data_IF_760288713834
#
_entry.id   IF_760288713834
#
_cell.length_a   1.000
_cell.length_b   1.000
_cell.length_c   1.000
_cell.angle_alpha   90.00
_cell.angle_beta   90.00
_cell.angle_gamma   90.00
#
_symmetry.space_group_name_H-M   'P 1'
#
loop_
_entity.id
_entity.type
_entity.pdbx_description
1 polymer ?
#
# COMPACT_ATOMS: atom_id res chain seq x y z
N UNK A 1 -41.99 1.35 41.36
CA UNK A 1 -40.56 0.25 41.66
C UNK A 1 -40.01 -0.15 40.28
N UNK A 2 -40.49 0.41 39.08
CA UNK A 2 -39.07 0.04 38.22
C UNK A 2 -37.86 0.94 38.18
N UNK A 3 -37.99 2.08 38.78
CA UNK A 3 -36.90 2.83 38.64
C UNK A 3 -35.69 2.98 39.66
N UNK A 4 -35.90 2.37 40.88
CA UNK A 4 -34.84 1.84 41.93
C UNK A 4 -34.09 0.43 41.69
N UNK A 5 -35.06 -0.46 40.82
CA UNK A 5 -34.02 -1.58 40.59
C UNK A 5 -33.02 -1.47 39.25
N UNK A 6 -33.10 -0.36 38.79
CA UNK A 6 -32.15 0.32 37.77
C UNK A 6 -30.90 0.97 38.17
N UNK A 7 -31.45 2.05 39.25
CA UNK A 7 -30.08 2.40 40.12
C UNK A 7 -29.31 1.32 40.78
N UNK A 8 -29.86 0.52 41.56
CA UNK A 8 -28.86 -0.96 41.92
C UNK A 8 -28.23 -1.10 41.33
N UNK A 9 -28.68 -1.70 39.85
CA UNK A 9 -27.64 -2.41 38.87
C UNK A 9 -26.95 -1.28 38.74
N UNK A 10 -27.42 -0.56 38.10
CA UNK A 10 -26.07 0.64 38.27
C UNK A 10 -24.73 0.87 39.13
N UNK A 11 -25.27 0.70 40.09
CA UNK A 11 -24.34 1.00 41.29
C UNK A 11 -23.44 -0.54 41.33
N UNK A 12 -24.11 -1.61 41.32
CA UNK A 12 -23.40 -2.86 40.72
C UNK A 12 -22.52 -3.01 40.30
N UNK A 13 -22.68 -2.33 38.75
CA UNK A 13 -22.17 -2.34 37.90
C UNK A 13 -20.76 -1.59 38.15
N UNK A 14 -20.56 0.15 39.02
CA UNK A 14 -19.83 1.04 38.92
C UNK A 14 -18.78 0.10 39.95
N UNK A 15 -19.61 -0.80 41.09
CA UNK A 15 -18.88 -1.48 41.88
C UNK A 15 -17.74 -2.70 41.49
N UNK A 16 -17.90 -2.86 40.32
CA UNK A 16 -17.11 -3.85 39.65
C UNK A 16 -16.48 -3.35 39.05
N UNK A 17 -16.07 -2.50 38.55
CA UNK A 17 -15.04 -1.53 38.06
C UNK A 17 -13.96 -0.82 39.06
N UNK A 18 -14.32 -0.68 40.33
CA UNK A 18 -13.54 -0.19 41.32
C UNK A 18 -12.21 -1.50 42.28
N UNK A 19 -12.32 -2.36 41.16
CA UNK A 19 -10.58 -3.30 41.18
C UNK A 19 -9.88 -2.80 41.15
N UNK A 20 -8.87 -2.88 42.58
CA UNK A 20 -7.71 -2.23 42.75
C UNK A 20 -6.48 -2.21 41.47
N UNK A 21 -6.09 -1.02 41.42
CA UNK A 21 -5.80 -0.70 40.13
C UNK A 21 -4.00 -1.40 40.23
N UNK A 22 -3.79 -1.28 41.54
CA UNK A 22 -2.15 -2.34 41.64
C UNK A 22 -2.70 -3.79 41.40
N UNK A 23 -3.65 -4.56 41.95
CA UNK A 23 -3.90 -6.05 41.91
C UNK A 23 -4.06 -6.51 40.28
N UNK A 24 -4.57 -5.74 39.61
CA UNK A 24 -4.51 -5.43 37.72
C UNK A 24 -3.76 -5.32 37.05
N UNK A 25 -2.93 -4.45 37.88
CA UNK A 25 -1.16 -4.15 36.72
C UNK A 25 -0.48 -5.85 37.05
N UNK A 26 -0.72 -6.15 38.24
CA UNK A 26 0.17 -7.33 38.77
C UNK A 26 -0.23 -8.82 38.09
N UNK A 27 -1.94 -8.41 37.54
CA UNK A 27 -2.29 -9.85 37.20
C UNK A 27 -1.66 -9.37 35.65
N UNK A 28 -1.26 -8.19 34.80
CA UNK A 28 -1.25 -7.86 33.88
C UNK A 28 0.16 -8.31 33.07
N UNK A 29 0.91 -7.71 34.50
CA UNK A 29 2.55 -8.34 34.47
C UNK A 29 2.53 -10.00 34.25
N UNK A 30 1.61 -10.47 35.16
CA UNK A 30 1.89 -11.79 35.18
C UNK A 30 1.65 -12.44 34.10
N UNK A 31 0.32 -12.00 33.25
CA UNK A 31 0.14 -12.66 32.05
C UNK A 31 0.88 -12.58 30.95
N UNK A 32 1.25 -11.46 31.22
CA UNK A 32 2.66 -10.79 29.97
C UNK A 32 3.89 -11.90 29.87
N UNK A 33 3.98 -12.00 31.50
CA UNK A 33 5.39 -12.78 31.90
C UNK A 33 5.20 -14.59 31.41
N UNK A 34 4.18 -14.83 31.03
CA UNK A 34 3.38 -16.02 31.21
C UNK A 34 3.25 -16.14 29.54
N UNK A 35 3.19 -15.58 29.06
CA UNK A 35 2.88 -15.16 27.58
C UNK A 35 4.44 -15.00 27.07
N UNK A 36 5.75 -14.66 27.55
CA UNK A 36 6.79 -14.14 26.70
C UNK A 36 7.23 -15.52 27.44
N UNK A 37 6.83 -16.32 28.67
CA UNK A 37 7.37 -17.59 28.37
C UNK A 37 7.16 -19.02 27.42
N UNK A 38 5.56 -18.79 27.23
CA UNK A 38 5.17 -19.73 26.44
C UNK A 38 5.71 -19.18 24.67
N UNK A 39 5.71 -18.16 24.59
CA UNK A 39 6.73 -17.63 22.70
C UNK A 39 8.02 -18.19 22.95
N UNK A 40 9.08 -18.45 24.30
CA UNK A 40 9.85 -18.87 24.25
C UNK A 40 9.90 -20.03 24.37
N UNK A 41 9.26 -20.88 25.20
CA UNK A 41 8.89 -22.12 25.06
C UNK A 41 8.48 -22.73 23.21
N UNK A 42 8.07 -21.98 22.68
CA UNK A 42 7.31 -22.50 21.29
C UNK A 42 8.70 -21.80 20.68
N UNK A 43 9.59 -21.18 20.50
CA UNK A 43 10.81 -20.65 19.75
C UNK A 43 11.88 -22.16 20.11
N UNK A 44 12.16 -22.40 21.59
CA UNK A 44 12.59 -23.41 21.49
C UNK A 44 12.49 -25.16 20.99
N UNK A 45 11.09 -24.86 21.05
CA UNK A 45 10.27 -26.39 20.09
C UNK A 45 10.93 -26.46 19.19
N UNK A 46 10.38 -25.33 18.12
CA UNK A 46 10.82 -24.69 17.03
C UNK A 46 12.30 -25.05 16.60
N UNK A 47 13.16 -24.52 16.90
CA UNK A 47 14.15 -24.32 17.26
C UNK A 47 14.89 -26.20 17.11
N UNK A 48 14.76 -27.08 18.18
CA UNK A 48 14.95 -28.24 18.61
C UNK A 48 14.20 -28.87 17.36
N UNK A 49 12.53 -28.76 17.04
CA UNK A 49 12.38 -29.69 15.64
C UNK A 49 13.07 -29.14 14.44
N UNK A 50 13.68 -27.83 14.33
CA UNK A 50 14.74 -27.70 13.02
C UNK A 50 15.93 -28.44 12.75
N UNK A 51 16.76 -28.73 14.37
CA UNK A 51 17.38 -29.48 14.53
C UNK A 51 17.77 -31.15 13.94
N UNK A 52 16.58 -31.78 14.98
CA UNK A 52 15.86 -33.13 14.58
C UNK A 52 15.83 -33.65 13.29
N UNK A 53 15.02 -32.55 12.53
CA UNK A 53 14.65 -32.83 10.90
C UNK A 53 16.36 -32.10 10.16
N UNK A 54 17.17 -31.35 10.42
CA UNK A 54 18.46 -31.25 9.91
C UNK A 54 19.20 -32.89 10.24
N UNK A 55 19.19 -33.27 11.41
CA UNK A 55 19.77 -34.48 11.71
C UNK A 55 19.23 -35.56 11.30
N UNK A 56 17.62 -36.02 11.20
CA UNK A 56 17.29 -37.03 10.54
C UNK A 56 17.91 -36.65 8.69
N UNK A 57 18.08 -35.59 8.13
CA UNK A 57 18.23 -35.45 6.94
C UNK A 57 19.88 -35.59 6.91
N UNK A 58 20.81 -35.23 7.45
CA UNK A 58 21.75 -35.83 7.81
C UNK A 58 22.15 -37.79 7.78
N UNK A 59 21.12 -37.70 8.83
CA UNK A 59 21.48 -39.71 8.51
C UNK A 59 20.98 -40.25 7.46
N UNK A 60 20.17 -40.02 6.97
CA UNK A 60 19.21 -40.09 5.80
C UNK A 60 20.72 -40.36 4.54
N UNK A 61 21.27 -38.77 4.71
CA UNK A 61 22.69 -38.42 3.81
C UNK A 61 23.66 -39.08 3.92
N UNK A 62 24.30 -40.04 4.53
CA UNK A 62 25.29 -40.88 5.45
C UNK A 62 24.67 -42.04 4.86
N UNK A 63 23.31 -42.77 5.11
CA UNK A 63 22.58 -44.01 4.77
C UNK A 63 22.77 -44.39 3.43
N UNK A 64 21.94 -43.31 2.46
CA UNK A 64 22.12 -43.51 1.06
C UNK A 64 23.82 -43.01 0.36
N UNK A 65 24.50 -43.82 -0.38
CA UNK A 65 25.61 -42.95 -1.14
C UNK A 65 25.12 -42.42 -2.46
N UNK A 66 24.18 -41.59 -2.13
CA UNK A 66 23.20 -41.02 -3.23
C UNK A 66 23.81 -39.65 -3.38
N UNK A 67 24.39 -39.44 -3.96
CA UNK A 67 24.92 -37.89 -4.80
C UNK A 67 23.46 -37.20 -4.91
N UNK A 68 23.28 -36.93 -3.81
CA UNK A 68 21.91 -35.53 -4.49
C UNK A 68 22.70 -34.29 -4.44
N UNK A 69 22.96 -34.16 -6.04
CA UNK A 69 22.80 -33.58 -6.76
C UNK A 69 21.51 -32.09 -6.34
N UNK A 70 22.13 -31.91 -5.31
CA UNK A 70 21.50 -30.09 -5.05
C UNK A 70 21.29 -29.54 -6.19
N UNK A 71 19.94 -29.41 -7.08
CA UNK A 71 19.99 -28.78 -7.93
C UNK A 71 19.68 -27.02 -7.03
N UNK A 72 21.03 -26.50 -7.38
CA UNK A 72 20.60 -25.39 -7.24
C UNK A 72 20.00 -24.41 -8.03
N UNK A 73 18.27 -24.65 -7.60
CA UNK A 73 18.04 -24.12 -8.13
C UNK A 73 17.16 -22.79 -7.49
N UNK A 74 17.88 -21.87 -8.55
CA UNK A 74 18.09 -20.74 -8.46
C UNK A 74 16.61 -19.77 -7.80
N UNK A 75 16.46 -19.83 -6.85
CA UNK A 75 14.78 -19.47 -6.25
C UNK A 75 14.59 -18.08 -6.21
N UNK A 76 14.10 -17.63 -7.41
CA UNK A 76 13.41 -16.50 -7.80
C UNK A 76 12.24 -16.26 -7.25
N UNK A 77 11.70 -15.30 -6.50
CA UNK A 77 10.31 -14.69 -6.56
C UNK A 77 9.87 -13.85 -7.63
N UNK A 78 9.70 -14.41 -8.75
CA UNK A 78 9.14 -13.35 -9.72
C UNK A 78 7.65 -13.57 -9.53
N UNK A 79 7.03 -12.13 -9.01
CA UNK A 79 5.71 -11.95 -8.70
C UNK A 79 5.07 -11.08 -9.13
N UNK A 80 3.75 -11.57 -9.82
CA UNK A 80 3.10 -10.92 -9.87
C UNK A 80 1.92 -10.06 -8.66
N UNK A 81 1.85 -8.98 -9.27
CA UNK A 81 1.05 -8.13 -7.99
C UNK A 81 -0.20 -7.35 -8.19
N UNK A 82 -0.85 -7.21 -7.17
CA UNK A 82 -2.37 -6.18 -7.24
C UNK A 82 -2.30 -5.02 -6.19
N UNK A 83 -2.30 -4.47 -6.55
CA UNK A 83 -2.74 -2.90 -5.19
C UNK A 83 -4.02 -2.20 -5.46
N UNK A 84 -4.12 -1.74 -4.00
CA UNK A 84 -5.35 -0.72 -3.96
C UNK A 84 -5.04 0.20 -3.50
N UNK A 85 -5.23 1.50 -3.72
CA UNK A 85 -4.39 2.38 -3.25
C UNK A 85 -5.38 3.63 -2.87
N UNK A 86 -5.73 4.35 -1.52
CA UNK A 86 -5.99 5.74 -1.72
C UNK A 86 -5.08 6.70 -2.40
N UNK A 87 -5.69 7.38 -2.93
CA UNK A 87 -4.68 8.45 -3.41
C UNK A 87 -4.83 9.78 -2.78
N UNK A 88 -4.50 10.72 -2.59
CA UNK A 88 -3.99 11.96 -2.30
C UNK A 88 -3.51 12.94 -3.00
N UNK A 89 -3.83 14.02 -3.26
CA UNK A 89 -2.78 15.25 -4.17
C UNK A 89 -2.27 16.23 -2.81
N UNK A 90 -0.99 16.07 -3.29
CA UNK A 90 -0.03 17.30 -2.36
C UNK A 90 -0.20 18.20 -2.96
N UNK A 91 0.27 19.60 -2.45
CA UNK A 91 0.71 21.00 -2.61
C UNK A 91 -0.51 21.40 -3.70
N UNK A 92 -1.73 21.35 -3.16
CA UNK A 92 -3.19 21.61 -3.76
C UNK A 92 -3.31 23.08 -3.92
N UNK A 93 -3.63 23.27 -4.98
CA UNK A 93 -3.68 24.99 -4.92
C UNK A 93 -4.63 25.47 -3.85
N UNK A 94 -5.15 26.92 -3.55
CA UNK A 94 -5.91 27.28 -2.41
C UNK A 94 -7.36 27.46 -3.15
N UNK A 95 -8.30 26.88 -2.62
CA UNK A 95 -9.55 26.18 -2.56
C UNK A 95 -9.89 25.19 -3.01
N UNK A 96 -8.17 24.60 -2.97
CA UNK A 96 -9.03 23.06 -4.51
C UNK A 96 -8.61 21.85 -2.82
N UNK A 97 -9.74 21.17 -3.12
CA UNK A 97 -10.21 20.18 -2.20
C UNK A 97 -10.11 19.05 -2.83
N UNK A 98 -10.18 17.51 -1.87
CA UNK A 98 -10.43 15.97 -1.89
C UNK A 98 -11.64 16.29 -0.95
N UNK A 99 -12.48 15.75 -1.21
CA UNK A 99 -13.83 15.59 -0.66
C UNK A 99 -14.71 14.13 -0.68
N UNK A 100 -13.92 13.29 -1.79
CA UNK A 100 -14.54 12.17 -1.96
C UNK A 100 -13.30 11.16 -2.27
N UNK A 101 -13.58 10.04 -1.88
CA UNK A 101 -12.66 8.85 -2.17
C UNK A 101 -12.04 8.06 -3.64
N UNK A 102 -10.81 8.71 -3.47
CA UNK A 102 -9.64 8.82 -5.06
C UNK A 102 -9.44 7.32 -4.54
N UNK A 103 -9.70 6.56 -5.70
CA UNK A 103 -9.04 4.94 -5.55
C UNK A 103 -7.88 5.39 -6.27
N UNK A 104 -7.07 3.96 -6.74
CA UNK A 104 -5.95 3.39 -7.41
C UNK A 104 -6.19 1.69 -7.42
N UNK A 105 -6.05 1.44 -8.91
CA UNK A 105 -5.37 0.22 -8.98
C UNK A 105 -4.41 0.02 -9.42
N UNK A 106 -3.49 -0.81 -9.05
CA UNK A 106 -2.15 -1.15 -9.84
C UNK A 106 -1.89 -2.85 -9.88
N UNK A 107 -1.87 -3.41 -10.94
CA UNK A 107 -1.28 -4.57 -11.65
C UNK A 107 -0.13 -4.41 -11.94
N UNK A 108 0.86 -5.87 -12.37
CA UNK A 108 1.87 -5.94 -12.83
C UNK A 108 2.68 -7.25 -12.36
N UNK A 109 3.89 -7.26 -12.99
CA UNK A 109 4.64 -8.58 -12.96
C UNK A 109 6.30 -7.99 -12.65
N UNK A 110 6.91 -8.18 -11.53
CA UNK A 110 8.27 -7.61 -11.30
C UNK A 110 9.38 -9.08 -10.99
N UNK A 111 10.47 -9.20 -11.98
CA UNK A 111 11.76 -10.30 -12.64
C UNK A 111 12.38 -9.94 -10.77
N UNK A 112 12.67 -10.94 -10.04
CA UNK A 112 13.35 -10.89 -8.66
C UNK A 112 14.92 -11.48 -9.31
N UNK A 113 16.05 -10.34 -9.05
CA UNK A 113 17.37 -10.90 -8.94
C UNK A 113 17.78 -10.57 -7.92
N UNK A 114 18.01 -11.92 -6.77
CA UNK A 114 18.77 -12.22 -5.56
C UNK A 114 20.40 -11.68 -6.09
N UNK A 115 20.62 -10.96 -4.76
CA UNK A 115 21.92 -10.69 -4.63
C UNK A 115 22.86 -11.26 -3.82
N UNK A 116 22.56 -12.08 -2.83
CA UNK A 116 22.74 -13.16 -2.18
C UNK A 116 22.50 -14.27 -1.93
N UNK A 117 23.68 -14.92 -1.12
CA UNK A 117 23.46 -16.94 -1.18
C UNK A 117 22.38 -16.88 -0.67
N UNK A 118 21.58 -16.38 0.29
CA UNK A 118 20.58 -16.35 1.44
C UNK A 118 19.58 -15.59 0.65
N UNK A 119 19.89 -15.36 -0.61
CA UNK A 119 18.48 -14.87 -1.58
C UNK A 119 17.40 -13.77 -1.02
N UNK A 120 18.43 -13.22 0.74
CA UNK A 120 17.15 -12.34 1.50
C UNK A 120 17.20 -11.10 0.88
N UNK A 121 18.32 -10.77 0.34
CA UNK A 121 18.49 -8.66 -0.79
C UNK A 121 18.27 -9.65 -2.01
N UNK A 122 17.31 -8.76 -2.58
CA UNK A 122 17.08 -9.09 -4.36
C UNK A 122 17.00 -6.83 -4.80
N UNK A 123 17.47 -7.39 -5.95
CA UNK A 123 16.48 -5.89 -6.92
C UNK A 123 15.73 -7.08 -7.45
N UNK A 124 14.91 -6.41 -8.05
CA UNK A 124 13.37 -6.27 -8.87
C UNK A 124 13.56 -5.14 -9.60
N UNK A 125 12.82 -6.01 -11.35
CA UNK A 125 12.63 -4.90 -12.44
C UNK A 125 11.25 -5.33 -12.92
N UNK A 126 10.35 -4.47 -13.41
CA UNK A 126 8.91 -5.14 -13.82
C UNK A 126 8.67 -3.77 -14.35
N UNK A 127 6.91 -4.69 -15.17
CA UNK A 127 5.99 -4.03 -15.88
C UNK A 127 4.70 -4.10 -15.08
N UNK A 128 4.46 -2.84 -15.14
CA UNK A 128 2.54 -2.85 -14.71
C UNK A 128 1.88 -1.91 -15.82
N UNK A 129 0.53 -2.04 -14.89
CA UNK A 129 -0.22 -0.96 -15.28
C UNK A 129 -0.92 -0.50 -14.38
N UNK A 130 -1.20 0.81 -13.82
CA UNK A 130 -1.96 1.77 -12.97
C UNK A 130 -3.16 2.18 -13.35
N UNK A 131 -4.24 2.55 -12.59
CA UNK A 131 -5.23 3.15 -12.67
C UNK A 131 -5.29 4.13 -11.95
N UNK A 132 -5.17 5.15 -11.54
CA UNK A 132 -5.68 6.19 -10.39
C UNK A 132 -6.25 6.98 -11.02
N UNK A 133 -7.62 7.03 -9.88
CA UNK A 133 -8.42 8.13 -10.00
C UNK A 133 -8.07 9.22 -9.25
N UNK A 134 -8.66 10.64 -9.35
CA UNK A 134 -8.52 11.77 -8.00
C UNK A 134 -9.51 12.11 -8.39
N UNK A 135 -10.39 12.76 -7.25
CA UNK A 135 -11.80 13.22 -6.99
C UNK A 135 -11.25 14.30 -6.55
N UNK A 136 -11.81 15.52 -6.97
CA UNK A 136 -11.38 16.87 -6.35
C UNK A 136 -12.35 17.86 -7.01
N UNK A 137 -12.53 19.19 -6.88
CA UNK A 137 -13.18 20.20 -7.20
C UNK A 137 -12.61 21.05 -8.22
N UNK A 138 -11.94 20.62 -8.91
CA UNK A 138 -11.02 21.49 -10.31
C UNK A 138 -12.15 20.75 -11.62
N UNK A 139 -13.34 22.28 -12.33
CA UNK A 139 -13.40 21.88 -13.48
C UNK A 139 -12.33 22.02 -14.56
N UNK A 140 -12.19 21.11 -15.59
CA UNK A 140 -11.61 21.34 -16.81
C UNK A 140 -12.15 21.30 -17.81
N UNK A 141 -12.41 22.70 -18.57
CA UNK A 141 -13.25 22.91 -20.08
C UNK A 141 -12.10 23.08 -20.88
N UNK A 142 -12.66 22.88 -22.38
CA UNK A 142 -11.88 23.50 -23.46
C UNK A 142 -12.63 24.20 -23.93
N UNK A 143 -11.37 25.75 -24.35
CA UNK A 143 -11.72 26.80 -25.22
C UNK A 143 -10.45 26.61 -26.48
N UNK A 144 -11.12 26.77 -27.67
CA UNK A 144 -9.99 27.40 -28.64
C UNK A 144 -8.98 26.70 -28.62
N UNK A 145 -8.95 25.13 -28.23
CA UNK A 145 -8.03 23.66 -27.95
C UNK A 145 -7.42 23.93 -26.73
N UNK A 146 -7.32 24.87 -26.30
CA UNK A 146 -6.73 24.72 -24.48
C UNK A 146 -7.59 24.52 -23.64
N UNK A 147 -6.95 23.92 -22.55
CA UNK A 147 -8.04 23.54 -21.10
C UNK A 147 -8.09 24.74 -20.83
N UNK A 148 -8.89 25.41 -19.53
CA UNK A 148 -9.07 25.61 -18.79
C UNK A 148 -9.72 25.20 -17.74
N UNK A 149 -8.96 25.95 -16.39
CA UNK A 149 -8.98 25.29 -15.09
C UNK A 149 -9.43 26.07 -14.30
N UNK A 150 -10.88 25.35 -12.94
CA UNK A 150 -11.60 26.71 -12.60
C UNK A 150 -11.63 25.83 -11.15
N UNK A 151 -11.16 26.08 -9.47
CA UNK A 151 -11.86 25.93 -9.25
C UNK A 151 -13.63 25.89 -8.29
N UNK A 152 -14.15 24.90 -8.57
CA UNK A 152 -15.79 25.09 -8.17
C UNK A 152 -15.15 25.24 -6.68
N UNK A 153 -16.20 26.54 -5.94
CA UNK A 153 -16.67 26.90 -4.94
C UNK A 153 -17.63 25.47 -4.20
N UNK A 154 -17.69 24.88 -3.55
CA UNK A 154 -18.71 23.38 -3.26
C UNK A 154 -19.83 24.01 -2.02
N UNK A 155 -19.64 25.26 -1.50
CA UNK A 155 -20.44 25.87 -1.12
C UNK A 155 -21.69 26.68 -1.93
N UNK A 156 -21.32 27.16 -2.95
CA UNK A 156 -21.89 27.87 -4.20
C UNK A 156 -22.52 26.65 -5.41
N UNK A 157 -21.96 26.14 -5.39
CA UNK A 157 -21.88 24.57 -6.57
C UNK A 157 -22.42 23.04 -6.15
N UNK A 158 -23.21 22.89 -6.21
CA UNK A 158 -23.36 21.15 -6.00
C UNK A 158 -23.11 20.20 -7.09
N UNK A 159 -22.25 19.50 -7.13
CA UNK A 159 -21.62 18.66 -8.55
C UNK A 159 -22.18 17.16 -7.75
N UNK A 160 -22.57 16.56 -8.93
CA UNK A 160 -22.21 14.96 -8.58
C UNK A 160 -21.05 13.84 -8.79
N UNK A 161 -20.03 14.69 -9.93
CA UNK A 161 -18.64 14.01 -9.52
C UNK A 161 -17.76 14.73 -10.46
N UNK A 162 -16.86 15.25 -9.89
CA UNK A 162 -16.13 15.96 -10.33
C UNK A 162 -14.39 14.97 -9.78
N UNK A 163 -13.77 14.39 -11.63
CA UNK A 163 -12.99 13.60 -10.94
C UNK A 163 -11.64 13.27 -12.50
N UNK A 164 -10.42 13.02 -12.48
CA UNK A 164 -9.48 12.91 -13.51
C UNK A 164 -9.07 11.45 -12.94
N UNK A 165 -9.26 10.76 -14.47
CA UNK A 165 -8.57 9.00 -14.58
C UNK A 165 -7.73 8.94 -14.90
N UNK A 166 -6.47 8.77 -14.60
CA UNK A 166 -5.22 8.51 -15.30
C UNK A 166 -4.62 7.11 -15.35
N UNK A 167 -4.05 6.65 -16.04
CA UNK A 167 -3.60 5.24 -16.53
C UNK A 167 -2.66 5.38 -17.08
N UNK A 168 -1.48 4.58 -16.66
CA UNK A 168 -0.23 4.40 -16.71
C UNK A 168 0.02 3.36 -16.84
N UNK A 169 1.50 2.91 -17.49
CA UNK A 169 2.10 2.00 -17.95
C UNK A 169 3.36 1.97 -16.87
N UNK A 170 3.51 1.36 -15.91
CA UNK A 170 4.39 1.45 -15.08
C UNK A 170 6.20 0.99 -15.28
N UNK A 171 7.17 0.81 -14.65
CA UNK A 171 8.12 1.00 -14.63
C UNK A 171 8.98 0.55 -13.20
N UNK A 172 8.18 -0.32 -12.51
CA UNK A 172 9.58 -0.09 -10.85
C UNK A 172 10.03 -1.25 -10.68
N UNK A 173 11.67 0.08 -10.38
CA UNK A 173 12.52 -1.10 -9.83
C UNK A 173 12.77 -0.59 -8.52
N UNK A 174 13.04 -1.98 -8.01
CA UNK A 174 12.76 -2.61 -6.20
C UNK A 174 13.77 -2.82 -5.81
N UNK A 175 14.16 -2.09 -4.80
CA UNK A 175 15.26 -3.14 -3.47
C UNK A 175 14.60 -3.93 -2.88
N UNK A 176 14.30 -5.25 -2.67
CA UNK A 176 13.81 -6.19 -1.86
C UNK A 176 14.43 -6.37 -0.78
N UNK A 177 14.37 -6.42 0.50
CA UNK A 177 14.43 -7.37 1.79
C UNK A 177 13.61 -8.52 2.53
N UNK A 178 13.84 -9.31 2.82
CA UNK A 178 13.10 -10.12 3.05
C UNK A 178 13.31 -11.05 4.04
N UNK A 179 12.91 -12.37 4.92
CA UNK A 179 13.32 -13.29 6.04
C UNK A 179 12.78 -14.50 5.46
N UNK A 180 12.62 -14.37 3.87
CA UNK A 180 12.39 -16.13 3.30
C UNK A 180 13.60 -16.77 3.43
N UNK A 181 13.06 -18.36 3.40
CA UNK A 181 13.34 -19.30 3.43
C UNK A 181 13.12 -20.31 2.31
N UNK A 182 13.63 -20.82 1.83
CA UNK A 182 13.55 -22.04 0.31
C UNK A 182 11.99 -22.91 1.00
N UNK A 183 11.84 -23.18 2.69
CA UNK A 183 11.14 -23.83 2.63
C UNK A 183 9.59 -23.13 3.66
N UNK A 184 9.82 -21.65 3.56
CA UNK A 184 8.65 -21.27 4.15
C UNK A 184 8.53 -19.93 3.37
N UNK A 185 6.88 -20.04 2.81
CA UNK A 185 6.31 -19.02 2.19
C UNK A 185 5.75 -17.72 3.06
N UNK A 186 5.72 -17.81 4.42
CA UNK A 186 5.58 -16.64 5.62
C UNK A 186 6.70 -15.95 5.67
N UNK A 187 7.22 -15.23 5.57
CA UNK A 187 7.98 -14.14 5.48
C UNK A 187 7.88 -12.57 5.94
N UNK A 188 8.67 -11.76 6.70
CA UNK A 188 8.42 -10.40 6.18
C UNK A 188 8.79 -10.30 5.14
N UNK A 189 8.88 -8.80 4.38
CA UNK A 189 9.01 -8.05 3.68
C UNK A 189 9.17 -6.49 3.90
N UNK A 190 10.10 -5.64 2.86
CA UNK A 190 10.54 -4.47 3.19
C UNK A 190 11.00 -4.30 1.63
N UNK A 191 10.23 -3.42 0.89
CA UNK A 191 10.37 -3.56 -0.47
C UNK A 191 11.07 -2.16 -0.59
N UNK A 192 11.35 -1.48 -1.02
CA UNK A 192 11.57 -0.05 -1.63
C UNK A 192 12.14 0.39 -2.93
N UNK A 193 11.48 1.57 -3.60
CA UNK A 193 11.94 1.40 -4.75
C UNK A 193 11.44 2.96 -5.56
N UNK A 194 11.92 3.06 -6.63
CA UNK A 194 11.54 4.31 -7.78
C UNK A 194 10.57 3.70 -8.61
N UNK A 195 9.28 4.43 -8.97
CA UNK A 195 8.51 4.20 -10.24
C UNK A 195 8.57 4.80 -11.33
N UNK A 196 8.75 4.95 -12.21
CA UNK A 196 8.49 5.73 -13.46
C UNK A 196 7.49 5.08 -14.37
N UNK A 197 6.46 6.24 -14.35
CA UNK A 197 5.10 5.80 -15.23
C UNK A 197 4.86 6.92 -16.20
N UNK A 198 4.25 6.19 -17.06
CA UNK A 198 4.18 6.91 -18.59
C UNK A 198 2.61 6.91 -18.84
N UNK A 199 2.14 7.92 -18.84
CA UNK A 199 0.42 8.46 -18.91
C UNK A 199 0.25 8.62 -20.22
N UNK A 200 -0.74 7.04 -20.73
CA UNK A 200 -1.03 6.76 -22.27
C UNK A 200 -2.62 7.17 -22.25
N UNK A 201 -3.10 6.95 -21.14
CA UNK A 201 -4.70 7.77 -21.45
C UNK A 201 -4.76 8.40 -20.23
N UNK A 202 -5.59 9.48 -20.17
CA UNK A 202 -6.62 10.67 -19.01
C UNK A 202 -7.94 10.94 -19.57
N UNK A 203 -8.66 11.40 -18.68
CA UNK A 203 -10.43 11.32 -18.36
C UNK A 203 -10.25 12.44 -17.21
N UNK A 204 -10.70 13.64 -17.98
CA UNK A 204 -11.33 14.28 -16.87
C UNK A 204 -13.17 14.12 -16.98
N UNK A 205 -13.69 14.20 -15.88
CA UNK A 205 -15.45 13.95 -16.37
C UNK A 205 -15.84 15.06 -14.69
N UNK A 206 -16.50 15.36 -15.40
CA UNK A 206 -17.73 16.99 -14.69
C UNK A 206 -19.27 16.21 -15.06
N UNK A 207 -19.78 16.34 -13.37
CA UNK A 207 -21.44 15.87 -14.12
C UNK A 207 -21.85 17.03 -12.97
N UNK A 208 -22.69 18.04 -13.16
CA UNK A 208 -23.69 18.43 -12.14
C UNK A 208 -25.20 18.05 -12.71
N UNK A 209 -26.04 18.47 -12.47
CA UNK A 209 -27.12 17.78 -12.81
C UNK A 209 -27.70 18.84 -14.18
N UNK A 210 -27.22 19.78 -15.10
CA UNK A 210 -27.38 20.23 -15.93
C UNK A 210 -26.51 19.64 -16.85
N UNK A 211 -25.33 19.41 -16.50
CA UNK A 211 -24.19 19.19 -17.52
C UNK A 211 -23.23 18.45 -17.32
N UNK A 212 -22.83 18.10 -18.44
CA UNK A 212 -21.98 16.28 -18.39
C UNK A 212 -20.69 17.04 -19.40
N UNK A 213 -19.48 17.17 -18.48
CA UNK A 213 -17.98 17.88 -18.99
C UNK A 213 -17.54 16.44 -19.25
N UNK A 214 -16.50 16.29 -20.74
CA UNK A 214 -15.90 14.82 -20.57
C UNK A 214 -14.71 15.45 -21.31
N UNK A 215 -13.32 15.58 -20.69
CA UNK A 215 -12.03 15.64 -21.59
C UNK A 215 -11.14 14.44 -21.32
N UNK A 216 -11.02 14.03 -22.72
CA UNK A 216 -10.24 13.15 -23.37
C UNK A 216 -8.66 13.67 -23.47
N UNK A 217 -7.43 13.16 -23.20
CA UNK A 217 -6.41 13.06 -23.85
C UNK A 217 -6.02 14.70 -23.54
N UNK A 218 -6.24 15.26 -22.54
CA UNK A 218 -5.75 16.55 -22.24
C UNK A 218 -4.14 16.85 -21.87
N UNK A 219 -3.22 17.58 -22.83
CA UNK A 219 -1.75 17.84 -23.04
C UNK A 219 -1.51 17.86 -21.84
N UNK A 220 -1.87 18.78 -21.09
CA UNK A 220 -1.50 19.57 -19.74
C UNK A 220 -0.99 18.66 -18.68
N UNK A 221 -1.32 17.24 -18.42
CA UNK A 221 -0.85 16.45 -18.22
C UNK A 221 0.63 15.82 -18.33
N UNK A 222 1.42 15.92 -17.25
CA UNK A 222 2.75 15.15 -17.38
C UNK A 222 2.63 14.19 -17.83
N UNK A 223 3.26 13.07 -19.15
CA UNK A 223 3.20 12.29 -19.65
C UNK A 223 4.17 11.27 -18.61
N UNK A 224 5.50 11.86 -18.33
CA UNK A 224 6.14 11.35 -17.60
C UNK A 224 6.13 10.99 -15.92
N UNK A 225 5.43 10.78 -15.29
CA UNK A 225 5.74 10.88 -13.41
C UNK A 225 6.62 9.86 -13.28
N UNK A 226 7.18 9.73 -11.81
CA UNK A 226 8.58 9.48 -11.35
C UNK A 226 8.15 9.37 -9.86
N UNK A 227 8.81 8.10 -9.03
CA UNK A 227 8.24 8.59 -7.75
C UNK A 227 8.48 7.82 -6.94
N UNK A 228 9.21 7.59 -6.02
CA UNK A 228 9.58 6.70 -4.63
C UNK A 228 8.45 5.85 -3.72
N UNK A 229 8.67 4.61 -3.26
CA UNK A 229 7.79 3.62 -2.79
C UNK A 229 8.10 3.18 -2.00
N UNK A 230 7.48 2.83 -0.89
CA UNK A 230 7.95 1.66 0.14
C UNK A 230 6.61 0.85 0.58
N UNK A 231 7.16 -0.62 0.25
CA UNK A 231 5.67 -1.38 0.53
C UNK A 231 6.75 -2.36 2.00
N UNK A 232 5.60 -2.77 2.59
CA UNK A 232 6.04 -3.72 4.09
C UNK A 232 4.93 -4.57 4.57
N UNK A 233 5.37 -5.56 4.96
CA UNK A 233 4.54 -6.50 5.09
C UNK A 233 4.95 -7.78 5.76
N UNK A 234 3.92 -8.55 5.91
CA UNK A 234 4.18 -10.27 5.85
C UNK A 234 2.79 -11.25 5.08
N UNK A 235 4.06 -12.19 4.75
CA UNK A 235 3.17 -12.58 3.57
C UNK A 235 2.25 -11.94 2.86
N UNK A 236 0.95 -12.07 2.82
CA UNK A 236 0.18 -11.62 1.47
C UNK A 236 0.03 -10.56 1.36
N UNK A 237 0.03 -9.99 3.21
CA UNK A 237 -0.28 -8.55 3.24
C UNK A 237 0.27 -7.32 3.51
N UNK A 238 0.52 -6.77 2.21
CA UNK A 238 1.61 -5.36 2.64
C UNK A 238 0.64 -3.86 2.57
N UNK A 239 1.81 -3.11 3.49
CA UNK A 239 1.18 -1.82 3.14
C UNK A 239 2.25 -1.09 2.17
N UNK A 240 1.66 -0.03 1.35
CA UNK A 240 2.48 0.34 0.40
C UNK A 240 2.04 1.76 0.47
N UNK A 241 2.62 2.59 0.48
CA UNK A 241 2.99 4.35 0.04
C UNK A 241 3.64 4.44 -0.98
N UNK A 242 3.41 5.14 -1.82
CA UNK A 242 3.84 5.65 -3.12
C UNK A 242 3.72 7.60 -3.09
N UNK A 243 5.39 7.88 -3.44
CA UNK A 243 5.42 9.65 -3.85
C UNK A 243 5.55 10.14 -5.06
N UNK A 244 4.52 10.86 -5.07
CA UNK A 244 5.68 11.11 -6.78
C UNK A 244 6.30 12.71 -6.52
N UNK A 245 7.28 12.55 -7.32
CA UNK A 245 8.28 13.16 -7.27
C UNK A 245 8.19 14.62 -7.84
N UNK A 246 7.20 14.45 -9.31
CA UNK A 246 7.01 15.62 -9.79
C UNK A 246 5.53 16.04 -9.73
N UNK A 247 4.61 17.03 -11.07
CA UNK A 247 3.95 17.68 -10.80
C UNK A 247 2.98 16.80 -11.66
N UNK A 248 1.77 16.47 -11.25
CA UNK A 248 0.84 15.94 -12.36
C UNK A 248 0.71 16.25 -13.77
N UNK A 249 0.40 17.69 -13.31
CA UNK A 249 0.21 18.79 -14.74
C UNK A 249 1.60 19.55 -15.19
N UNK A 250 1.50 19.74 -16.16
CA UNK A 250 2.73 20.92 -16.84
C UNK A 250 2.68 22.25 -16.16
N UNK A 251 3.54 23.41 -16.28
CA UNK A 251 3.12 24.48 -15.82
C UNK A 251 2.37 25.02 -16.62
N UNK A 252 1.95 24.96 -17.33
CA UNK A 252 0.74 25.80 -18.45
C UNK A 252 -0.18 25.51 -17.94
N UNK A 253 -0.91 24.87 -17.17
CA UNK A 253 -2.13 24.01 -16.33
C UNK A 253 -1.94 25.27 -15.19
N UNK A 254 -2.97 26.28 -15.17
CA UNK A 254 -2.89 27.47 -13.90
C UNK A 254 -4.38 27.63 -13.70
N UNK A 255 -4.42 27.73 -12.38
CA UNK A 255 -5.42 28.31 -11.95
C UNK A 255 -5.44 29.71 -11.30
N UNK A 256 -6.10 30.85 -11.89
CA UNK A 256 -5.56 32.47 -11.32
C UNK A 256 -4.26 32.84 -11.79
N UNK A 257 -3.69 32.36 -12.90
CA UNK A 257 -2.42 32.98 -13.34
C UNK A 257 -0.98 31.82 -12.45
N UNK A 258 -1.53 31.12 -11.46
CA UNK A 258 -0.66 30.40 -10.94
C UNK A 258 -0.66 28.63 -11.49
N UNK A 259 0.59 28.40 -11.51
CA UNK A 259 0.98 26.95 -12.10
C UNK A 259 0.69 25.77 -11.14
N UNK A 260 -0.69 24.80 -11.55
CA UNK A 260 -0.76 23.82 -10.77
C UNK A 260 0.10 23.03 -10.36
N UNK A 261 0.57 23.21 -9.49
CA UNK A 261 2.01 21.78 -8.58
C UNK A 261 1.53 20.96 -8.16
N UNK A 262 0.70 20.27 -8.21
CA UNK A 262 0.24 19.19 -7.48
C UNK A 262 1.01 18.03 -7.43
N UNK A 263 1.73 17.10 -6.97
CA UNK A 263 2.14 16.00 -6.72
C UNK A 263 1.02 14.74 -5.75
N UNK A 264 1.35 13.38 -6.46
CA UNK A 264 0.24 12.45 -5.55
C UNK A 264 0.96 11.66 -4.39
N UNK A 265 0.16 11.31 -3.75
CA UNK A 265 0.79 10.58 -2.43
C UNK A 265 -0.76 9.44 -2.52
N UNK A 266 -0.12 8.04 -2.79
CA UNK A 266 -0.91 6.67 -3.22
C UNK A 266 -0.37 5.93 -1.37
N UNK A 267 -1.32 5.40 -1.12
CA UNK A 267 -1.13 4.51 0.26
C UNK A 267 -2.44 3.40 0.20
N UNK A 268 -2.19 2.15 0.51
CA UNK A 268 -3.11 1.33 0.67
C UNK A 268 -2.20 0.05 0.58
N UNK A 269 -2.59 -1.13 -0.13
CA UNK A 269 -2.44 -2.95 0.55
C UNK A 269 -1.73 -2.94 -1.20
N UNK A 270 -0.84 -3.75 -1.26
CA UNK A 270 0.08 -4.55 -2.37
C UNK A 270 -0.29 -5.94 -1.97
N UNK A 271 -0.22 -6.69 -2.72
CA UNK A 271 -0.58 -8.15 -2.70
C UNK A 271 0.12 -8.84 -3.81
N UNK A 272 1.29 -9.77 -3.46
CA UNK A 272 2.10 -10.24 -4.27
C UNK A 272 2.04 -11.98 -4.26
N UNK A 273 1.89 -12.42 -5.69
CA UNK A 273 1.33 -13.42 -5.85
C UNK A 273 2.92 -14.26 -6.89
N UNK A 274 2.80 -15.36 -6.43
CA UNK A 274 4.49 -16.04 -6.74
C UNK A 274 3.75 -16.74 -7.62
#
# INVERSE_FOLDING_TARGET
>A
MKKHFLLLFFFAFVAAFAQDPVKNQQIKEAQEREERERIKESLREEKQADVRELEEAKRKRDSTNITVTVMDSLYREDQFYIGLTYNLLQKRPDGVSQNSFSSGLHIGFLRDMPLNKRRNVAIAVGLGYSMNDFRQNIKITKADGNSNYEVIDEDEINFDKNKFALHFVDLPIEFRWRTSTMQSHRFWRVYTGVKFSYLFLNKSKYVDGNETVKIYDNKDFNKFQYGAYLSFGYNTWNFHAYYGLNSLLKSEAKIDGKSIDMNTVNIGLMFYIL
#
